data_IF_572983594834
#
_entry.id   IF_572983594834
#
_cell.length_a   1.000
_cell.length_b   1.000
_cell.length_c   1.000
_cell.angle_alpha   90.00
_cell.angle_beta   90.00
_cell.angle_gamma   90.00
#
_symmetry.space_group_name_H-M   'P 1'
#
loop_
_entity.id
_entity.type
_entity.pdbx_description
1 polymer ?
#
# COMPACT_ATOMS: atom_id res chain seq x y z
N UNK A 1 -5.11 -17.52 -18.19
CA UNK A 1 -4.55 -17.25 -17.04
C UNK A 1 -5.22 -16.32 -16.14
N UNK A 2 -5.85 -16.62 -14.70
CA UNK A 2 -6.51 -15.61 -13.86
C UNK A 2 -5.30 -14.83 -13.26
N UNK A 3 -6.35 -13.60 -13.39
CA UNK A 3 -5.54 -11.99 -12.78
C UNK A 3 -5.19 -12.27 -11.57
N UNK A 4 -3.72 -11.78 -11.38
CA UNK A 4 -3.17 -11.89 -9.98
C UNK A 4 -3.40 -10.45 -9.36
N UNK A 5 -4.47 -9.93 -9.14
CA UNK A 5 -5.05 -8.69 -8.38
C UNK A 5 -5.91 -8.96 -6.99
N UNK A 6 -5.48 -7.86 -6.16
CA UNK A 6 -6.18 -8.09 -5.14
C UNK A 6 -6.71 -6.45 -4.58
N UNK A 7 -7.70 -6.53 -4.19
CA UNK A 7 -8.36 -5.34 -3.35
C UNK A 7 -8.99 -5.47 -2.04
N UNK A 8 -8.25 -4.79 -0.96
CA UNK A 8 -7.99 -5.21 0.43
C UNK A 8 -8.77 -3.88 1.28
N UNK A 9 -9.36 -3.55 1.64
CA UNK A 9 -9.33 -2.48 2.56
C UNK A 9 -9.53 -3.10 4.17
N UNK A 10 -9.04 -2.30 5.16
CA UNK A 10 -8.82 -2.83 6.29
C UNK A 10 -9.32 -1.65 7.30
N UNK A 11 -10.20 -1.57 8.60
CA UNK A 11 -10.61 -0.42 8.74
C UNK A 11 -10.65 -0.80 10.62
N UNK A 12 -9.64 -0.26 11.28
CA UNK A 12 -10.06 -0.44 13.02
C UNK A 12 -10.08 1.28 13.57
N UNK A 13 -9.75 0.86 14.75
CA UNK A 13 -9.84 2.30 15.72
C UNK A 13 -9.34 2.90 15.78
N UNK A 14 -7.92 2.39 14.79
CA UNK A 14 -6.71 3.15 14.70
C UNK A 14 -6.60 3.50 13.72
N UNK A 15 -7.10 3.06 12.42
CA UNK A 15 -6.28 3.51 10.81
C UNK A 15 -7.63 2.93 10.16
N UNK A 16 -7.49 3.32 8.89
CA UNK A 16 -8.02 3.29 7.66
C UNK A 16 -7.17 2.86 6.60
N UNK A 17 -7.38 1.66 6.58
CA UNK A 17 -6.14 1.28 5.17
C UNK A 17 -7.07 0.76 4.01
N UNK A 18 -6.44 0.91 2.23
CA UNK A 18 -6.90 0.66 1.78
C UNK A 18 -5.67 0.60 0.08
N UNK A 19 -5.49 -0.95 -0.13
CA UNK A 19 -4.54 -1.42 -1.15
C UNK A 19 -5.21 -1.62 -2.25
N UNK A 20 -4.35 -1.72 -3.10
CA UNK A 20 -5.21 -2.54 -4.38
C UNK A 20 -3.33 -2.62 -5.04
N UNK A 21 -3.58 -4.17 -5.24
CA UNK A 21 -2.30 -4.80 -5.77
C UNK A 21 -2.30 -5.57 -7.04
N UNK A 22 -1.69 -5.17 -8.14
CA UNK A 22 -1.42 -5.86 -9.61
C UNK A 22 -0.27 -6.45 -9.30
N UNK A 23 -0.10 -8.17 -9.36
CA UNK A 23 1.51 -8.30 -9.50
C UNK A 23 2.05 -9.00 -10.75
N UNK A 24 1.31 -8.85 -11.66
CA UNK A 24 1.32 -8.79 -12.99
C UNK A 24 1.70 -7.37 -13.57
N UNK A 25 2.26 -6.41 -12.83
CA UNK A 25 1.87 -5.25 -12.58
C UNK A 25 3.61 -4.57 -14.38
N UNK A 26 3.75 -3.64 -13.99
CA UNK A 26 4.44 -2.69 -14.75
C UNK A 26 5.13 -1.77 -14.04
N UNK A 27 5.10 -1.54 -12.54
CA UNK A 27 6.12 -0.59 -11.48
C UNK A 27 5.23 0.64 -11.40
N UNK A 28 3.75 0.64 -11.66
CA UNK A 28 3.10 2.22 -11.45
C UNK A 28 2.53 2.09 -10.22
N UNK A 29 2.77 3.22 -9.36
CA UNK A 29 2.41 3.44 -8.42
C UNK A 29 1.55 4.76 -7.63
N UNK A 30 0.45 4.71 -6.35
CA UNK A 30 -0.41 5.77 -6.46
C UNK A 30 -0.27 5.20 -4.66
N UNK A 31 0.73 5.83 -3.94
CA UNK A 31 0.60 5.71 -2.43
C UNK A 31 0.82 7.08 -1.51
N UNK A 32 -0.06 6.66 -0.93
CA UNK A 32 -0.56 7.75 0.10
C UNK A 32 -0.66 7.45 1.65
N UNK A 33 0.30 7.55 2.27
CA UNK A 33 0.46 6.96 3.96
C UNK A 33 0.43 7.91 4.88
N UNK A 34 0.56 9.59 4.44
CA UNK A 34 1.14 10.38 5.00
C UNK A 34 1.76 10.65 5.95
N UNK A 35 3.16 9.26 5.59
CA UNK A 35 4.68 9.17 6.18
C UNK A 35 5.38 9.17 4.79
N UNK A 36 6.31 10.27 4.73
CA UNK A 36 6.76 10.31 3.21
C UNK A 36 7.66 9.23 3.19
N UNK A 37 8.70 9.05 4.24
CA UNK A 37 10.10 7.86 4.31
C UNK A 37 9.52 7.19 3.65
N UNK A 38 7.94 6.19 4.28
CA UNK A 38 7.49 4.97 3.93
C UNK A 38 6.94 4.80 3.08
N UNK A 39 6.54 5.94 2.25
CA UNK A 39 5.71 6.47 0.66
C UNK A 39 6.65 6.22 -0.47
N UNK A 40 8.10 6.20 0.19
CA UNK A 40 8.89 6.58 -0.60
C UNK A 40 9.60 4.82 -0.88
N UNK A 41 9.89 4.69 0.44
CA UNK A 41 10.21 2.60 0.33
C UNK A 41 9.32 1.76 -0.36
N UNK A 42 8.07 1.94 -0.12
CA UNK A 42 6.85 1.48 -0.64
C UNK A 42 6.22 1.67 -2.23
N UNK A 43 7.23 3.09 -2.97
CA UNK A 43 7.38 3.22 -3.98
C UNK A 43 8.35 2.61 -4.42
N UNK A 44 9.73 1.93 -4.14
CA UNK A 44 10.71 1.61 -4.42
C UNK A 44 10.19 -0.05 -4.31
N UNK A 45 9.25 -0.48 -3.47
CA UNK A 45 8.84 -1.60 -3.84
C UNK A 45 8.02 -2.35 -4.68
N UNK A 46 7.08 -1.63 -5.71
CA UNK A 46 6.42 -1.12 -6.38
C UNK A 46 6.98 -1.26 -7.63
N UNK A 47 8.19 -0.37 -8.13
CA UNK A 47 8.99 0.16 -8.75
C UNK A 47 10.33 -1.45 -9.36
N UNK A 48 10.57 -1.76 -8.19
CA UNK A 48 11.37 -2.95 -8.73
C UNK A 48 10.97 -4.76 -8.27
N UNK A 49 9.99 -4.50 -7.86
CA UNK A 49 9.16 -5.90 -8.11
C UNK A 49 8.14 -5.76 -9.27
N UNK A 50 8.24 -4.68 -10.09
CA UNK A 50 7.48 -4.51 -11.45
C UNK A 50 6.15 -4.47 -11.05
N UNK A 51 5.06 -4.02 -9.59
CA UNK A 51 3.83 -4.36 -8.95
C UNK A 51 3.07 -2.92 -9.19
N UNK A 52 1.95 -2.66 -9.74
CA UNK A 52 1.25 -2.01 -9.59
C UNK A 52 0.71 -1.80 -8.00
N UNK A 53 0.53 -0.90 -7.69
CA UNK A 53 0.43 -0.55 -5.98
C UNK A 53 -0.48 0.81 -5.96
N UNK A 54 -2.07 0.81 -5.29
CA UNK A 54 -2.49 1.63 -5.19
C UNK A 54 -3.04 1.62 -3.75
N UNK A 55 -2.56 2.66 -3.00
CA UNK A 55 -2.15 2.42 -1.62
C UNK A 55 -2.86 4.03 -0.80
N UNK A 56 -3.70 3.83 0.12
CA UNK A 56 -4.48 4.72 0.82
C UNK A 56 -4.34 4.40 2.18
N UNK A 57 -3.70 5.07 3.30
CA UNK A 57 -3.84 5.12 4.66
C UNK A 57 -3.72 6.24 5.57
N UNK A 58 -4.80 6.55 6.68
CA UNK A 58 -4.37 7.16 7.43
C UNK A 58 -5.07 6.88 9.09
N UNK A 59 -4.49 7.57 9.49
CA UNK A 59 -4.56 7.29 10.99
C UNK A 59 -3.40 8.44 12.11
N UNK A 60 -3.77 8.39 13.18
CA UNK A 60 -3.16 9.22 14.41
C UNK A 60 -1.82 9.04 15.04
N UNK A 61 -1.16 7.91 14.59
CA UNK A 61 0.04 7.28 15.39
C UNK A 61 0.89 6.72 14.01
N UNK A 62 2.16 7.20 13.68
CA UNK A 62 2.52 6.45 12.72
C UNK A 62 3.18 4.30 12.80
N UNK A 63 3.55 4.49 13.75
CA UNK A 63 3.23 3.05 14.00
C UNK A 63 2.40 1.98 13.58
N UNK A 64 1.29 2.62 13.79
CA UNK A 64 -0.51 1.80 13.55
C UNK A 64 -0.22 1.85 12.07
N UNK A 65 -0.08 2.92 11.56
CA UNK A 65 -0.08 3.30 10.56
C UNK A 65 0.67 2.85 9.39
N UNK A 66 2.12 2.06 9.96
CA UNK A 66 3.27 1.24 9.05
C UNK A 66 2.93 0.15 9.13
N UNK A 67 2.36 -0.79 10.84
CA UNK A 67 1.96 -1.91 10.95
C UNK A 67 0.90 -2.45 10.07
N UNK A 68 -0.56 -1.37 9.42
CA UNK A 68 -1.56 -2.36 9.03
C UNK A 68 -1.75 -1.87 7.97
N UNK A 69 -0.34 -1.22 7.38
CA UNK A 69 -0.30 -1.41 6.11
C UNK A 69 0.17 -2.44 5.64
N UNK A 70 1.08 -3.44 6.05
CA UNK A 70 1.86 -4.14 6.06
C UNK A 70 1.46 -6.00 6.05
N UNK A 71 0.08 -5.08 7.24
CA UNK A 71 -0.93 -6.59 7.84
C UNK A 71 -1.46 -7.22 6.56
#
# INVERSE_FOLDING_TARGET
MAERKAVVTRETAETNVRVELNVDGSGQFKITTGIRMFDHLLAQLAQHGVFDIKLSASGADQHHVVEDVAI
#
